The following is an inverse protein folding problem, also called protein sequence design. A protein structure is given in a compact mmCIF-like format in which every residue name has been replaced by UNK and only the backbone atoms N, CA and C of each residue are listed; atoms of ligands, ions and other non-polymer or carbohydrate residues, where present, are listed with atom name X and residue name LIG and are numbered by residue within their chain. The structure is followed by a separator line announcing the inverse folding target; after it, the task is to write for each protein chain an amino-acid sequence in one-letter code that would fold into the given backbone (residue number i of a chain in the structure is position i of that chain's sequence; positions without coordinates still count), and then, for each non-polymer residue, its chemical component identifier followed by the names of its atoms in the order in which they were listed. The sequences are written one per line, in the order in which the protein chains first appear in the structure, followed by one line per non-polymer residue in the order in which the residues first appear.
data_IF_686502013425
#
_entry.id   IF_686502013425
#
_cell.length_a   1.000
_cell.length_b   1.000
_cell.length_c   1.000
_cell.angle_alpha   90.00
_cell.angle_beta   90.00
_cell.angle_gamma   90.00
#
_symmetry.space_group_name_H-M   'P 1'
#
loop_
_entity.id
_entity.type
_entity.pdbx_description
1 polymer ?
#
# COMPACT_ATOMS: atom_id res chain seq x y z
N UNK A 1 13.36 -10.16 -19.09
CA UNK A 1 12.08 -10.37 -18.82
C UNK A 1 11.76 -11.08 -17.30
N UNK A 2 11.55 -10.41 -16.75
CA UNK A 2 11.07 -11.00 -15.51
C UNK A 2 10.07 -12.39 -15.25
N UNK A 3 10.53 -13.34 -14.78
CA UNK A 3 10.15 -14.39 -14.25
C UNK A 3 9.30 -14.29 -12.85
N UNK A 4 7.77 -14.59 -12.96
CA UNK A 4 7.41 -14.69 -12.30
C UNK A 4 6.92 -15.87 -11.75
N UNK A 5 6.99 -16.63 -10.66
CA UNK A 5 6.39 -18.00 -10.11
C UNK A 5 4.87 -18.43 -10.07
N UNK A 6 5.08 -19.59 -10.32
CA UNK A 6 3.18 -20.39 -10.86
C UNK A 6 2.50 -20.30 -9.30
N UNK A 7 1.53 -18.98 -8.82
CA UNK A 7 1.20 -19.80 -7.45
C UNK A 7 0.21 -21.11 -8.07
N UNK A 8 0.52 -21.59 -6.16
CA UNK A 8 -0.58 -23.13 -6.53
C UNK A 8 -1.01 -22.97 -4.92
N UNK A 9 -1.55 -24.39 -4.63
CA UNK A 9 -2.06 -24.55 -3.25
C UNK A 9 -3.12 -23.64 -3.14
N UNK A 10 -4.06 -22.70 -3.79
CA UNK A 10 -5.25 -22.18 -3.62
C UNK A 10 -6.53 -22.23 -2.77
N UNK A 11 -6.63 -23.37 -2.29
CA UNK A 11 -7.56 -23.57 -1.30
C UNK A 11 -6.70 -23.74 0.12
N UNK A 12 -5.14 -23.98 -0.09
CA UNK A 12 -4.68 -23.42 1.39
C UNK A 12 -4.23 -22.15 1.25
N UNK A 13 -3.81 -21.29 0.05
CA UNK A 13 -4.09 -19.82 0.48
C UNK A 13 -5.42 -19.18 1.07
N UNK A 14 -6.78 -19.28 0.43
CA UNK A 14 -7.80 -19.40 1.22
C UNK A 14 -7.99 -19.60 2.64
N UNK A 15 -7.33 -20.48 2.90
CA UNK A 15 -7.81 -20.59 4.80
C UNK A 15 -6.70 -20.02 5.05
N UNK A 16 -6.04 -19.48 4.94
CA UNK A 16 -4.66 -18.82 5.61
C UNK A 16 -4.93 -17.59 5.75
N UNK A 17 -5.81 -16.64 4.20
CA UNK A 17 -5.79 -15.71 4.26
C UNK A 17 -7.50 -15.54 5.26
N UNK A 18 -8.04 -16.07 5.37
CA UNK A 18 -9.45 -16.37 6.36
C UNK A 18 -8.56 -16.70 7.73
N UNK A 19 -7.88 -17.15 8.11
CA UNK A 19 -7.06 -16.92 9.44
C UNK A 19 -6.04 -15.81 10.13
N UNK A 20 -5.65 -15.16 9.16
CA UNK A 20 -4.88 -14.06 9.24
C UNK A 20 -6.42 -12.48 9.28
N UNK A 21 -6.95 -12.81 8.51
CA UNK A 21 -8.32 -12.13 8.21
C UNK A 21 -8.86 -12.05 9.72
N UNK A 22 -9.33 -13.57 10.62
CA UNK A 22 -9.65 -13.71 11.85
C UNK A 22 -9.04 -12.79 12.63
N UNK A 23 -7.63 -13.55 12.91
CA UNK A 23 -7.01 -13.10 13.94
C UNK A 23 -6.84 -11.37 13.78
N UNK A 24 -6.68 -10.72 13.07
CA UNK A 24 -6.36 -9.16 12.74
C UNK A 24 -7.92 -8.37 12.79
N UNK A 25 -8.78 -9.19 12.73
CA UNK A 25 -10.51 -8.38 13.74
C UNK A 25 -10.19 -8.17 14.61
N UNK A 26 -9.53 -8.33 15.74
CA UNK A 26 -9.21 -8.24 17.09
C UNK A 26 -8.25 -7.13 17.01
N UNK A 27 -9.10 -5.96 17.47
CA UNK A 27 -7.97 -4.63 17.75
C UNK A 27 -7.80 -4.88 19.19
N UNK A 28 -6.15 -4.75 19.30
CA UNK A 28 -5.31 -4.79 20.54
C UNK A 28 -5.69 -3.19 21.02
N UNK A 29 -6.69 -3.02 21.37
CA UNK A 29 -6.60 -1.97 22.43
C UNK A 29 -5.54 -1.30 23.79
N UNK A 30 -4.84 -2.00 24.08
CA UNK A 30 -3.80 -1.57 25.08
C UNK A 30 -2.65 -1.16 23.98
N UNK A 31 -2.72 -1.91 22.92
CA UNK A 31 -1.62 -1.31 22.46
C UNK A 31 -1.84 0.41 21.43
N UNK A 32 -3.18 0.50 21.12
CA UNK A 32 -3.65 0.82 20.75
C UNK A 32 -3.62 2.44 21.72
N UNK A 33 -4.00 2.20 22.37
CA UNK A 33 -4.16 3.21 24.03
C UNK A 33 -2.32 3.83 24.35
N UNK A 34 -1.24 2.80 23.98
CA UNK A 34 -0.03 2.93 24.39
C UNK A 34 0.56 3.72 23.47
N UNK A 35 0.51 3.28 21.66
CA UNK A 35 1.17 3.52 20.80
C UNK A 35 0.42 4.81 20.37
N UNK A 36 -1.24 5.26 20.04
CA UNK A 36 -1.51 5.98 19.73
C UNK A 36 -2.47 6.03 19.05
N UNK A 37 -1.53 4.49 17.80
CA UNK A 37 -1.89 4.27 16.44
C UNK A 37 -1.87 2.70 16.27
N UNK A 38 -2.39 2.06 15.66
CA UNK A 38 -2.18 0.70 15.10
C UNK A 38 -2.48 0.39 13.49
N UNK A 39 -2.07 -0.41 13.14
CA UNK A 39 -2.38 -0.93 11.51
C UNK A 39 -2.19 -2.46 11.39
N UNK A 40 -3.67 -3.00 10.07
CA UNK A 40 -2.78 -4.57 9.75
C UNK A 40 -2.29 -4.23 8.14
N UNK A 41 -1.52 -4.83 8.54
CA UNK A 41 -1.19 -5.28 6.77
C UNK A 41 -1.29 -6.77 6.43
N UNK A 42 -1.15 -6.77 4.81
CA UNK A 42 -1.38 -8.12 4.68
C UNK A 42 -0.21 -9.14 4.75
N UNK A 43 -0.64 -10.20 5.57
CA UNK A 43 1.20 -10.95 5.88
C UNK A 43 0.65 -12.16 5.56
N UNK A 44 0.21 -12.71 4.29
CA UNK A 44 0.53 -14.26 3.75
C UNK A 44 1.12 -14.67 2.81
N UNK A 45 1.54 -16.01 3.05
CA UNK A 45 2.53 -16.22 2.01
C UNK A 45 1.46 -17.05 0.55
N UNK A 46 1.81 -17.11 -0.45
CA UNK A 46 2.98 -16.44 -0.97
C UNK A 46 3.59 -14.52 -1.30
N UNK A 47 2.75 -14.46 -0.74
CA UNK A 47 2.84 -12.87 -1.32
C UNK A 47 3.32 -11.44 -0.86
N UNK A 48 3.46 -12.54 0.69
CA UNK A 48 4.61 -11.32 1.32
C UNK A 48 6.13 -11.99 1.82
N UNK A 49 6.24 -13.46 1.18
CA UNK A 49 7.88 -13.91 1.22
C UNK A 49 8.34 -13.08 0.25
N UNK A 50 9.50 -12.77 0.82
CA UNK A 50 10.93 -12.72 0.54
C UNK A 50 11.39 -13.65 -0.63
N UNK A 51 11.87 -13.06 -2.16
CA UNK A 51 11.87 -13.84 -3.44
C UNK A 51 13.41 -14.71 -3.64
N UNK A 52 13.29 -15.53 -2.62
CA UNK A 52 14.72 -16.00 -2.46
C UNK A 52 15.52 -16.77 -4.20
N UNK A 53 14.64 -16.92 -5.07
CA UNK A 53 14.63 -17.61 -6.60
C UNK A 53 14.77 -16.20 -7.31
N UNK A 54 15.70 -16.47 -8.54
CA UNK A 54 15.71 -15.84 -9.25
C UNK A 54 14.63 -15.41 -10.26
N UNK A 55 13.01 -15.89 -9.31
CA UNK A 55 11.45 -15.28 -10.36
C UNK A 55 10.71 -14.97 -9.12
N UNK A 56 10.20 -13.79 -9.40
CA UNK A 56 9.18 -12.99 -8.59
C UNK A 56 7.76 -13.66 -8.09
N UNK A 57 7.64 -13.25 -6.70
CA UNK A 57 6.16 -13.53 -6.69
C UNK A 57 5.08 -12.93 -7.33
N UNK A 58 4.77 -13.08 -7.89
CA UNK A 58 3.36 -12.41 -8.79
C UNK A 58 2.25 -12.09 -7.72
N UNK A 59 1.56 -10.43 -7.70
CA UNK A 59 0.75 -10.28 -7.00
C UNK A 59 -0.66 -10.33 -7.31
N UNK A 60 -1.38 -10.94 -6.47
CA UNK A 60 -2.81 -11.53 -6.29
C UNK A 60 -3.56 -11.24 -7.27
N UNK A 61 -4.19 -11.90 -8.05
CA UNK A 61 -4.67 -11.82 -9.17
C UNK A 61 -6.57 -12.99 -8.42
N UNK A 62 -7.76 -12.03 -9.29
CA UNK A 62 -8.71 -13.00 -9.40
C UNK A 62 -9.03 -13.09 -7.97
N UNK A 63 -9.59 -14.39 -7.91
CA UNK A 63 -10.04 -14.81 -6.63
C UNK A 63 -9.65 -14.34 -5.35
N UNK A 64 -8.64 -14.29 -5.36
CA UNK A 64 -6.93 -14.14 -4.10
C UNK A 64 -7.58 -12.92 -4.12
N UNK A 65 -7.16 -12.15 -5.30
CA UNK A 65 -7.19 -10.60 -5.01
C UNK A 65 -8.59 -10.18 -4.35
N UNK A 66 -9.80 -10.41 -4.97
CA UNK A 66 -11.19 -10.39 -4.58
C UNK A 66 -10.97 -10.59 -2.77
N UNK A 67 -10.73 -12.15 -2.22
CA UNK A 67 -10.69 -12.58 -0.82
C UNK A 67 -10.02 -11.66 0.00
N UNK A 68 -8.65 -11.15 -0.51
CA UNK A 68 -8.13 -10.36 0.36
C UNK A 68 -8.86 -8.78 0.70
N UNK A 69 -9.17 -8.05 -0.03
CA UNK A 69 -10.13 -6.65 -0.47
C UNK A 69 -11.28 -6.92 0.21
N UNK A 70 -11.92 -7.84 0.18
CA UNK A 70 -13.02 -8.53 1.31
C UNK A 70 -12.62 -8.51 2.80
N UNK A 71 -11.62 -9.54 2.69
CA UNK A 71 -10.43 -9.50 3.99
C UNK A 71 -10.34 -8.26 5.18
N UNK A 72 -10.14 -7.10 3.87
CA UNK A 72 -9.38 -5.95 4.69
C UNK A 72 -10.59 -5.30 5.15
N UNK A 73 -11.93 -5.34 4.32
CA UNK A 73 -12.83 -4.69 4.20
C UNK A 73 -13.78 -5.06 5.76
N UNK A 74 -13.57 -6.90 6.08
CA UNK A 74 -14.42 -7.58 7.25
C UNK A 74 -13.30 -6.58 8.59
N UNK A 75 -11.84 -6.37 8.30
CA UNK A 75 -11.14 -6.21 9.66
C UNK A 75 -11.52 -4.33 9.63
N UNK A 76 -11.39 -3.73 8.72
CA UNK A 76 -12.02 -2.66 9.00
C UNK A 76 -13.29 -2.26 9.70
N UNK A 77 -14.30 -2.75 8.95
CA UNK A 77 -15.73 -2.69 10.25
C UNK A 77 -15.66 -3.46 11.45
N UNK A 78 -14.82 -4.54 11.52
CA UNK A 78 -14.91 -5.19 13.18
C UNK A 78 -13.72 -4.07 13.87
N UNK A 79 -12.72 -3.07 13.56
CA UNK A 79 -12.32 -2.25 14.09
C UNK A 79 -12.75 -1.02 14.06
N UNK A 80 -13.68 -0.62 13.19
CA UNK A 80 -14.81 0.54 13.70
C UNK A 80 -15.72 0.15 14.94
N UNK A 81 -15.98 -0.96 15.15
CA UNK A 81 -17.15 -1.25 15.72
C UNK A 81 -16.52 -0.92 17.29
N UNK A 82 -14.83 -1.77 17.29
CA UNK A 82 -14.62 -1.62 18.65
C UNK A 82 -13.65 -0.02 18.67
N UNK A 83 -13.53 0.77 18.06
CA UNK A 83 -12.78 1.70 18.02
C UNK A 83 -14.43 3.23 18.89
N UNK A 84 -15.53 2.28 18.34
CA UNK A 84 -16.63 3.36 18.72
C UNK A 84 -16.94 3.05 20.24
N UNK A 85 -16.21 2.05 20.65
CA UNK A 85 -16.42 1.66 22.39
C UNK A 85 -15.75 2.32 23.19
N UNK A 86 -14.83 3.13 22.58
CA UNK A 86 -13.61 3.95 23.22
C UNK A 86 -14.55 5.38 23.68
N UNK A 87 -15.38 5.53 22.82
CA UNK A 87 -16.15 7.26 22.67
C UNK A 87 -15.12 7.97 22.90
N UNK A 88 -14.48 8.31 22.13
CA UNK A 88 -12.89 9.22 21.50
C UNK A 88 -13.01 9.31 20.35
N UNK A 89 -12.75 10.20 19.70
CA UNK A 89 -12.29 10.52 17.90
C UNK A 89 -11.32 9.37 17.61
N UNK A 90 -11.50 9.38 16.67
CA UNK A 90 -10.37 8.16 16.17
C UNK A 90 -10.13 8.62 14.53
N UNK A 91 -9.22 8.42 13.87
CA UNK A 91 -9.25 7.66 12.22
C UNK A 91 -8.78 6.81 12.01
N UNK A 92 -9.73 6.50 11.48
CA UNK A 92 -9.58 5.12 10.70
C UNK A 92 -9.99 4.59 9.09
N UNK A 93 -8.81 4.18 8.48
CA UNK A 93 -8.72 4.13 6.89
C UNK A 93 -8.67 2.71 6.51
N UNK A 94 -8.86 1.81 5.06
CA UNK A 94 -8.59 1.51 4.40
C UNK A 94 -7.87 2.00 3.40
N UNK A 95 -6.54 1.61 3.84
CA UNK A 95 -5.20 1.96 2.07
C UNK A 95 -5.28 1.07 1.23
N UNK A 96 -5.87 1.14 0.04
CA UNK A 96 -6.21 -0.25 -1.03
C UNK A 96 -4.95 0.61 -2.20
N UNK A 97 -3.91 -0.50 -2.43
CA UNK A 97 -3.29 -0.46 -3.09
C UNK A 97 -3.65 -1.36 -4.19
N UNK A 98 -4.04 -0.29 -5.46
CA UNK A 98 -5.01 -0.80 -6.94
C UNK A 98 -3.81 -1.84 -7.25
N UNK A 99 -2.36 -1.60 -7.87
CA UNK A 99 -1.81 -2.22 -8.49
C UNK A 99 -1.39 -3.40 -7.66
N UNK A 100 -0.76 -3.44 -6.50
CA UNK A 100 0.00 -4.41 -5.45
C UNK A 100 -0.86 -4.35 -4.25
N UNK A 101 -2.21 -4.96 -4.30
CA UNK A 101 -2.61 -5.18 -3.10
C UNK A 101 -2.62 -6.21 -1.89
N UNK A 102 -1.17 -6.66 -2.28
CA UNK A 102 -0.19 -7.53 -0.81
C UNK A 102 0.00 -6.19 -0.13
N UNK A 103 0.37 -4.80 -0.55
CA UNK A 103 0.40 -3.65 0.47
C UNK A 103 -0.39 -3.00 1.18
N UNK A 104 -1.78 -3.49 0.64
CA UNK A 104 -2.89 -2.79 1.50
C UNK A 104 -2.73 -3.37 3.07
N UNK A 105 -3.65 -2.09 3.62
CA UNK A 105 -3.59 -1.91 5.41
C UNK A 105 -4.77 -1.23 5.44
N UNK A 106 -5.39 -1.91 6.49
CA UNK A 106 -6.21 -0.86 7.31
C UNK A 106 -5.20 -0.56 8.23
N UNK A 107 -5.70 0.85 8.82
CA UNK A 107 -4.78 2.07 10.09
C UNK A 107 -5.49 2.55 10.52
N UNK A 108 -5.39 2.94 12.07
CA UNK A 108 -6.19 3.66 13.13
C UNK A 108 -4.99 4.51 13.92
N UNK A 109 -5.54 5.68 14.13
CA UNK A 109 -5.07 6.14 14.99
C UNK A 109 -6.19 7.46 16.06
N UNK A 110 -5.68 7.51 17.10
CA UNK A 110 -6.40 8.17 18.26
C UNK A 110 -5.35 9.08 18.65
N UNK A 111 -6.38 10.19 19.86
CA UNK A 111 -5.48 11.30 20.80
C UNK A 111 -4.58 12.26 19.73
N UNK A 112 -3.70 12.73 20.00
CA UNK A 112 -2.86 13.05 19.62
C UNK A 112 -2.29 12.49 18.34
N UNK A 113 -2.51 11.59 17.62
CA UNK A 113 -2.12 11.19 16.13
C UNK A 113 -3.44 10.97 15.31
N UNK A 114 -3.97 11.43 15.18
CA UNK A 114 -5.65 11.78 14.29
C UNK A 114 -4.66 12.02 12.95
N UNK A 115 -3.81 13.13 13.09
CA UNK A 115 -3.24 13.57 11.80
C UNK A 115 -2.30 12.65 11.16
N UNK A 116 -1.55 11.67 11.88
CA UNK A 116 -0.29 10.87 11.83
C UNK A 116 -0.57 10.28 10.21
N UNK A 117 -1.82 9.45 9.51
CA UNK A 117 -1.49 9.24 8.01
C UNK A 117 -2.32 9.94 6.88
N UNK A 118 -2.61 11.14 7.39
CA UNK A 118 -2.84 12.57 6.42
C UNK A 118 -2.10 12.28 5.71
N UNK A 119 -0.85 12.34 5.96
CA UNK A 119 0.66 13.07 5.60
C UNK A 119 1.44 11.56 4.76
N UNK A 120 0.79 10.07 4.56
CA UNK A 120 1.37 8.94 4.41
C UNK A 120 1.89 8.72 2.65
N UNK A 121 1.07 9.82 1.81
CA UNK A 121 0.66 9.20 0.56
C UNK A 121 0.89 11.19 0.08
N UNK A 122 1.40 11.14 -1.24
CA UNK A 122 0.79 11.93 -2.13
C UNK A 122 -0.23 12.21 -2.64
N UNK A 123 -1.31 12.71 -2.42
CA UNK A 123 -2.40 13.62 -3.11
C UNK A 123 -2.87 14.49 -3.73
N UNK A 124 -2.79 14.20 -5.18
CA UNK A 124 -2.99 15.35 -6.39
C UNK A 124 -4.08 15.99 -6.26
N UNK A 125 -4.00 17.60 -6.49
CA UNK A 125 -5.12 17.84 -6.71
C UNK A 125 -5.66 17.52 -7.37
N UNK A 126 -6.08 16.65 -8.35
CA UNK A 126 -6.74 16.51 -9.57
C UNK A 126 -7.22 15.16 -8.62
N UNK A 127 -8.08 15.06 -7.67
CA UNK A 127 -8.42 13.48 -7.50
C UNK A 127 -9.23 13.34 -8.65
N UNK A 128 -9.59 11.41 -8.47
CA UNK A 128 -9.95 10.60 -9.09
C UNK A 128 -10.98 9.88 -8.24
N UNK A 129 -12.26 8.99 -9.50
CA UNK A 129 -12.88 8.65 -8.24
C UNK A 129 -12.39 6.65 -8.46
N UNK A 130 -12.55 6.03 -7.47
CA UNK A 130 -12.54 5.03 -7.35
C UNK A 130 -13.08 4.10 -8.89
N UNK A 131 -12.18 2.91 -9.67
CA UNK A 131 -13.33 2.82 -10.64
C UNK A 131 -13.70 1.45 -10.07
N UNK A 132 -14.68 1.29 -9.48
CA UNK A 132 -15.75 -0.09 -8.87
C UNK A 132 -16.21 -0.67 -9.56
N UNK A 133 -16.60 -0.49 -10.89
CA UNK A 133 -16.26 -1.61 -11.86
C UNK A 133 -15.64 -2.80 -11.73
N UNK A 134 -14.35 -2.36 -11.52
CA UNK A 134 -13.22 -2.98 -11.52
C UNK A 134 -13.34 -4.51 -10.24
N UNK A 135 -14.12 -4.16 -9.41
CA UNK A 135 -14.01 -4.65 -8.13
C UNK A 135 -15.35 -5.57 -8.17
N UNK A 136 -15.80 -6.26 -8.84
CA UNK A 136 -17.17 -7.05 -9.37
C UNK A 136 -17.80 -7.23 -8.64
N UNK A 137 -18.00 -8.57 -7.44
CA UNK A 137 -19.25 -8.37 -6.33
C UNK A 137 -18.97 -8.06 -4.94
N UNK A 138 -17.99 -7.08 -5.06
CA UNK A 138 -17.32 -6.50 -3.48
C UNK A 138 -17.70 -4.68 -4.10
N UNK A 139 -18.26 -3.93 -5.07
CA UNK A 139 -18.49 -3.12 -5.58
C UNK A 139 -19.88 -2.30 -4.62
N UNK A 140 -20.99 -3.27 -4.15
CA UNK A 140 -21.67 -2.66 -2.82
C UNK A 140 -21.32 -2.72 -1.48
N UNK A 141 -20.41 -3.16 -1.37
CA UNK A 141 -19.18 -3.32 -0.44
C UNK A 141 -18.25 -1.98 0.05
N UNK A 142 -18.10 -1.43 -1.46
CA UNK A 142 -16.77 -0.48 -1.84
C UNK A 142 -17.73 0.47 -1.68
N UNK A 143 -19.07 1.23 -2.28
CA UNK A 143 -19.63 2.13 -2.63
C UNK A 143 -20.11 2.94 -1.42
N UNK A 144 -19.58 1.92 0.16
CA UNK A 144 -19.64 2.72 1.51
C UNK A 144 -19.11 3.62 2.20
N UNK A 145 -17.42 3.39 0.93
CA UNK A 145 -16.55 4.59 1.55
C UNK A 145 -16.46 5.76 0.96
N UNK A 146 -15.85 6.60 1.25
CA UNK A 146 -15.57 8.50 1.06
C UNK A 146 -14.09 7.59 0.21
N UNK A 147 -13.60 7.74 -1.01
CA UNK A 147 -12.41 7.25 -1.57
C UNK A 147 -11.50 8.51 -1.51
N UNK A 148 -10.27 8.98 -1.36
CA UNK A 148 -9.23 10.18 -1.55
C UNK A 148 -8.35 9.02 -2.51
N UNK A 149 -7.93 9.42 -3.89
CA UNK A 149 -6.98 9.26 -4.17
C UNK A 149 -5.53 9.72 -4.24
N UNK A 150 -4.83 8.61 -4.04
CA UNK A 150 -3.38 9.36 -3.60
C UNK A 150 -2.25 8.18 -4.68
N UNK A 151 -0.82 8.82 -4.94
CA UNK A 151 -0.10 7.91 -5.35
C UNK A 151 0.42 6.96 -4.79
N UNK A 152 0.73 5.79 -5.02
CA UNK A 152 1.89 4.53 -4.76
C UNK A 152 3.08 5.10 -5.62
N UNK A 153 4.04 6.13 -5.11
CA UNK A 153 5.18 6.36 -5.09
C UNK A 153 6.62 5.09 -4.76
N UNK A 154 7.39 5.00 -6.16
CA UNK A 154 8.85 4.71 -5.87
C UNK A 154 9.91 5.90 -5.77
N UNK A 155 11.41 5.89 -5.39
CA UNK A 155 11.76 7.06 -5.44
C UNK A 155 13.48 6.68 -5.74
N UNK A 156 14.13 7.65 -6.16
CA UNK A 156 15.62 8.13 -6.06
C UNK A 156 16.40 9.07 -5.78
N UNK A 157 17.41 8.81 -5.44
CA UNK A 157 18.01 10.24 -5.01
C UNK A 157 18.84 10.76 -6.13
N UNK A 158 19.42 11.79 -6.23
CA UNK A 158 21.03 12.10 -7.05
C UNK A 158 21.85 11.42 -6.61
N UNK A 159 22.32 11.08 -5.23
CA UNK A 159 23.03 10.12 -4.46
C UNK A 159 23.16 8.60 -5.21
N UNK A 160 21.81 7.95 -5.35
CA UNK A 160 21.69 6.32 -5.80
C UNK A 160 21.98 6.89 -7.01
N UNK A 161 22.16 7.54 -8.19
CA UNK A 161 22.70 7.99 -9.32
C UNK A 161 23.89 8.10 -9.85
N UNK A 162 24.51 8.71 -8.56
CA UNK A 162 25.61 8.92 -8.77
C UNK A 162 26.47 7.33 -8.11
N UNK A 163 26.13 6.84 -7.11
CA UNK A 163 26.85 5.23 -6.88
C UNK A 163 26.24 4.26 -8.07
N UNK A 164 25.49 4.25 -8.82
CA UNK A 164 25.09 3.09 -9.61
C UNK A 164 26.33 3.39 -11.11
N UNK A 165 26.52 5.17 -11.20
CA UNK A 165 27.15 5.33 -12.47
C UNK A 165 29.11 4.88 -11.88
N UNK A 166 29.46 4.92 -10.79
CA UNK A 166 30.59 4.54 -10.13
C UNK A 166 30.92 3.34 -10.31
N UNK A 167 29.79 1.75 -10.08
CA UNK A 167 30.27 1.11 -9.99
C UNK A 167 30.28 -0.01 -11.26
N UNK A 168 30.02 0.93 -12.61
CA UNK A 168 29.91 0.57 -13.77
C UNK A 168 30.96 0.93 -14.69
N UNK A 169 31.73 -0.31 -15.22
CA UNK A 169 32.61 -0.35 -16.85
C UNK A 169 32.17 0.77 -17.66
N UNK A 170 33.53 1.61 -18.09
CA UNK A 170 33.36 2.77 -19.42
C UNK A 170 32.40 2.63 -20.44
N UNK A 171 32.09 1.06 -20.98
CA UNK A 171 31.24 0.86 -21.98
C UNK A 171 29.86 0.68 -21.47
N UNK A 172 29.28 0.61 -20.40
CA UNK A 172 27.77 0.28 -19.68
C UNK A 172 27.17 1.31 -18.90
N UNK A 173 28.14 2.60 -18.87
CA UNK A 173 27.93 3.47 -18.25
C UNK A 173 27.11 4.57 -19.40
N UNK A 174 27.23 4.54 -20.26
CA UNK A 174 26.36 5.26 -21.40
C UNK A 174 25.08 4.73 -21.30
N UNK A 175 24.88 3.43 -21.45
CA UNK A 175 23.07 3.26 -21.14
C UNK A 175 22.49 3.37 -20.15
N UNK A 176 23.06 3.42 -18.49
CA UNK A 176 22.70 3.68 -17.37
C UNK A 176 22.35 5.12 -17.23
N UNK A 177 23.31 6.38 -17.84
CA UNK A 177 23.15 7.36 -17.82
C UNK A 177 22.05 7.81 -18.81
N UNK A 178 21.57 7.14 -20.01
CA UNK A 178 20.52 7.33 -21.03
C UNK A 178 19.12 6.78 -19.90
N UNK A 179 19.08 5.77 -19.30
CA UNK A 179 18.29 4.99 -18.38
C UNK A 179 18.17 6.23 -17.15
N UNK A 180 18.48 6.43 -16.64
CA UNK A 180 18.89 7.55 -15.53
C UNK A 180 17.82 9.04 -15.99
N UNK A 181 18.69 9.85 -16.94
CA UNK A 181 18.11 11.16 -17.49
C UNK A 181 16.63 10.59 -17.75
N UNK A 182 15.99 9.28 -18.60
CA UNK A 182 14.70 9.65 -18.75
C UNK A 182 13.67 8.93 -17.37
N UNK A 183 14.23 8.04 -16.22
CA UNK A 183 13.76 8.18 -14.90
C UNK A 183 13.39 9.25 -14.64
N UNK A 184 14.67 10.22 -14.30
CA UNK A 184 15.07 11.85 -13.76
C UNK A 184 13.50 12.67 -14.89
N UNK A 185 13.59 12.75 -15.99
CA UNK A 185 12.28 12.93 -16.94
C UNK A 185 11.20 12.31 -16.83
N UNK A 186 11.03 11.32 -16.42
CA UNK A 186 9.76 10.83 -15.62
C UNK A 186 9.23 11.04 -14.48
N UNK A 187 10.09 11.60 -13.95
CA UNK A 187 9.78 12.12 -12.18
C UNK A 187 8.60 13.52 -12.42
N UNK A 188 7.43 13.35 -11.76
CA UNK A 188 6.53 14.19 -11.54
C UNK A 188 6.16 14.75 -10.58
N UNK A 189 7.55 14.78 -9.63
CA UNK A 189 7.47 16.11 -8.27
C UNK A 189 9.20 15.35 -8.06
N UNK A 190 9.39 16.18 -7.07
CA UNK A 190 11.12 16.30 -6.77
C UNK A 190 11.14 16.79 -5.32
N UNK A 191 11.41 16.57 -4.08
CA UNK A 191 11.91 17.53 -3.39
C UNK A 191 13.92 17.76 -2.68
N UNK A 192 13.89 18.58 -2.49
CA UNK A 192 15.21 18.44 -1.97
C UNK A 192 15.56 19.11 -0.31
N UNK A 193 16.80 17.93 0.15
CA UNK A 193 16.69 17.86 1.98
C UNK A 193 17.80 19.09 1.83
N UNK A 194 18.02 18.81 3.16
CA UNK A 194 19.01 20.39 3.97
C UNK A 194 20.45 20.37 3.27
N UNK A 195 20.60 19.48 2.93
CA UNK A 195 22.51 18.56 2.59
C UNK A 195 22.11 19.22 0.95
N UNK A 196 21.05 19.63 0.37
CA UNK A 196 21.28 19.85 -1.38
C UNK A 196 20.83 18.85 -2.28
N UNK A 197 20.89 16.96 -1.42
CA UNK A 197 19.97 15.86 -2.17
C UNK A 197 18.84 15.98 -2.47
N UNK A 198 18.89 15.61 -4.11
CA UNK A 198 17.48 15.58 -4.71
C UNK A 198 16.59 14.08 -4.44
N UNK A 199 15.91 14.74 -4.44
CA UNK A 199 14.87 13.01 -4.41
C UNK A 199 13.81 13.19 -5.31
N UNK A 200 13.87 11.90 -6.32
CA UNK A 200 13.20 12.42 -7.53
C UNK A 200 11.61 10.92 -7.21
N UNK A 201 10.89 11.67 -7.46
CA UNK A 201 9.24 10.74 -7.46
C UNK A 201 9.15 10.35 -8.94
N UNK A 202 8.57 8.93 -8.64
CA UNK A 202 7.69 8.07 -10.21
C UNK A 202 6.87 7.42 -9.27
N UNK A 203 5.43 7.53 -10.02
CA UNK A 203 4.50 6.88 -10.17
C UNK A 203 4.10 5.21 -10.00
N UNK A 204 4.33 4.76 -8.94
CA UNK A 204 4.60 3.60 -9.74
C UNK A 204 2.88 2.45 -9.80
N UNK A 205 1.92 3.21 -8.67
CA UNK A 205 0.71 3.14 -8.81
C UNK A 205 0.03 3.76 -8.39
N UNK A 206 -1.65 3.51 -8.47
CA UNK A 206 -2.88 4.27 -7.40
C UNK A 206 -2.86 3.75 -6.02
N UNK A 207 -2.93 4.24 -4.85
CA UNK A 207 -3.69 4.22 -3.90
C UNK A 207 -5.27 4.91 -3.29
N UNK A 208 -5.98 4.22 -3.15
CA UNK A 208 -7.37 4.85 -2.81
C UNK A 208 -7.34 4.41 -0.52
N UNK A 209 -7.42 5.87 -0.39
CA UNK A 209 -7.65 5.82 1.01
C UNK A 209 -8.45 5.65 1.01
N UNK A 210 -10.44 4.70 1.73
CA UNK A 210 -11.19 4.89 2.32
C UNK A 210 -11.67 4.92 3.34
N UNK A 211 -12.42 5.93 3.90
CA UNK A 211 -12.81 6.10 5.13
C UNK A 211 -14.40 6.18 5.11
N UNK A 212 -14.65 5.89 5.95
CA UNK A 212 -16.61 5.38 5.75
C UNK A 212 -17.27 6.33 6.93
N UNK A 213 -18.31 7.29 6.67
CA UNK A 213 -18.80 8.22 7.56
C UNK A 213 -19.73 8.11 8.81
N UNK A 214 -18.91 8.76 9.50
CA UNK A 214 -19.48 7.81 11.20
C UNK A 214 -21.49 7.73 11.08
N UNK A 215 -22.16 7.62 10.72
CA UNK A 215 -22.98 6.95 11.25
C UNK A 215 -23.55 7.48 13.07
#
# INVERSE_FOLDING_TARGET
MIRYRKVRGHAKIFKQIDAWKDYHKELDLEQLEHHKRNYSKFYVSPFCDISVTGSEIPTPKGKIRSKIIESFIEIFDAWDAQLKTLNKPYHLVLWLFENNIERSQVVCAIDGLLDFYKISFYRPEKQKKIPLQNFGKLTDKLVDFNWIYAHEEGYFTSTDVQEEIEFVNEGDSNELLKQFKRRIKSSYRTSENEDGETTYFQKIGNIWIGSKTRK
#
